data_IF_247438931685
#
_entry.id   IF_247438931685
#
_cell.length_a   1.000
_cell.length_b   1.000
_cell.length_c   1.000
_cell.angle_alpha   90.00
_cell.angle_beta   90.00
_cell.angle_gamma   90.00
#
_symmetry.space_group_name_H-M   'P 1'
#
loop_
_entity.id
_entity.type
_entity.pdbx_description
1 polymer ?
#
# COMPACT_ATOMS: atom_id res chain seq x y z
N UNK A 1 2.37 4.85 -47.49
CA UNK A 1 3.12 4.02 -46.54
C UNK A 1 4.10 4.48 -45.46
N UNK A 2 4.85 5.84 -45.92
CA UNK A 2 5.32 6.48 -44.71
C UNK A 2 4.89 7.31 -44.01
N UNK A 3 3.63 8.04 -44.46
CA UNK A 3 2.44 8.54 -43.72
C UNK A 3 1.70 7.93 -42.40
N UNK A 4 1.31 6.72 -42.78
CA UNK A 4 0.67 6.00 -41.77
C UNK A 4 1.81 5.15 -40.90
N UNK A 5 3.04 5.08 -41.44
CA UNK A 5 3.92 4.47 -40.34
C UNK A 5 4.21 5.62 -38.99
N UNK A 6 4.13 7.26 -39.83
CA UNK A 6 4.57 8.24 -38.87
C UNK A 6 3.02 7.93 -37.97
N UNK A 7 1.89 8.23 -38.12
CA UNK A 7 1.12 8.20 -37.49
C UNK A 7 1.24 7.26 -36.44
N UNK A 8 1.28 5.48 -36.58
CA UNK A 8 0.79 4.55 -35.58
C UNK A 8 2.45 4.88 -34.60
N UNK A 9 3.18 5.69 -35.15
CA UNK A 9 4.78 5.69 -34.30
C UNK A 9 3.98 7.06 -33.10
N UNK A 10 3.38 7.93 -33.32
CA UNK A 10 3.35 9.09 -32.56
C UNK A 10 2.25 8.70 -31.27
N UNK A 11 1.03 7.81 -31.69
CA UNK A 11 0.27 7.55 -30.66
C UNK A 11 0.79 6.49 -29.80
N UNK A 12 2.09 5.72 -30.07
CA UNK A 12 2.31 4.73 -28.51
C UNK A 12 3.08 5.78 -27.94
N UNK A 13 3.74 6.87 -28.32
CA UNK A 13 4.76 7.18 -27.20
C UNK A 13 3.48 8.72 -26.14
N UNK A 14 2.43 8.65 -26.84
CA UNK A 14 1.46 9.03 -26.15
C UNK A 14 1.07 8.44 -24.79
N UNK A 15 0.98 7.19 -24.75
CA UNK A 15 -0.10 6.02 -24.12
C UNK A 15 1.15 5.43 -23.01
N UNK A 16 2.24 6.12 -23.13
CA UNK A 16 3.26 5.43 -22.16
C UNK A 16 3.61 6.44 -20.98
N UNK A 17 2.70 7.42 -20.48
CA UNK A 17 3.23 8.27 -19.79
C UNK A 17 1.80 8.29 -18.61
N UNK A 18 1.45 7.07 -17.91
CA UNK A 18 0.86 7.64 -16.62
C UNK A 18 0.62 6.05 -15.78
N UNK A 19 1.60 4.70 -15.60
CA UNK A 19 1.66 3.66 -15.21
C UNK A 19 2.49 3.62 -14.03
N UNK A 20 1.49 4.05 -12.67
CA UNK A 20 2.51 4.29 -11.47
C UNK A 20 2.23 5.30 -10.85
N UNK A 21 2.19 5.15 -9.20
CA UNK A 21 1.23 5.90 -8.57
C UNK A 21 2.67 6.05 -7.52
N UNK A 22 2.96 7.38 -7.25
CA UNK A 22 4.16 8.15 -6.15
C UNK A 22 3.58 7.61 -5.14
N UNK A 23 4.47 6.63 -4.10
CA UNK A 23 4.31 6.38 -2.81
C UNK A 23 3.77 7.60 -2.09
N UNK A 24 2.77 7.68 -1.43
CA UNK A 24 1.93 8.32 -0.27
C UNK A 24 2.59 8.37 0.38
N UNK A 25 3.82 8.54 1.10
CA UNK A 25 4.26 8.68 2.51
C UNK A 25 3.67 8.99 3.68
N UNK A 26 3.23 8.78 4.76
CA UNK A 26 2.27 9.40 5.94
C UNK A 26 3.95 9.65 6.85
N UNK A 27 3.79 10.84 7.71
CA UNK A 27 4.21 11.76 8.45
C UNK A 27 4.55 11.12 9.50
N UNK A 28 5.73 9.94 10.36
CA UNK A 28 5.94 9.57 11.02
C UNK A 28 5.35 9.89 12.65
N UNK A 29 6.05 10.83 12.68
CA UNK A 29 5.95 12.19 13.52
C UNK A 29 4.72 13.41 12.87
N UNK A 30 3.74 13.70 13.52
CA UNK A 30 2.69 14.55 13.64
C UNK A 30 3.03 15.72 14.30
N UNK A 31 2.91 17.00 13.99
CA UNK A 31 2.57 17.76 15.41
C UNK A 31 1.31 17.69 16.39
N UNK A 32 1.55 17.42 17.12
CA UNK A 32 0.55 16.85 18.24
C UNK A 32 0.02 15.92 18.80
N UNK A 33 1.06 14.84 18.11
CA UNK A 33 1.00 13.94 18.63
C UNK A 33 0.95 13.64 20.34
N UNK A 34 2.02 14.18 20.58
CA UNK A 34 2.13 14.37 21.93
C UNK A 34 1.19 14.88 22.44
N UNK A 35 -0.07 15.94 22.33
CA UNK A 35 -1.40 16.30 23.05
C UNK A 35 -2.47 15.53 22.87
N UNK A 36 -2.75 14.04 22.19
CA UNK A 36 -3.71 13.26 22.09
C UNK A 36 -3.79 12.43 22.84
N UNK A 37 -5.11 12.11 23.47
CA UNK A 37 -5.88 11.39 24.24
C UNK A 37 -5.46 9.98 24.16
N UNK A 38 -5.40 9.01 25.23
CA UNK A 38 -5.43 7.90 24.74
C UNK A 38 -5.89 6.92 23.58
N UNK A 39 -7.80 7.50 23.49
CA UNK A 39 -8.73 7.38 23.26
C UNK A 39 -8.42 7.60 21.67
N UNK A 40 -8.02 8.84 21.59
CA UNK A 40 -7.70 9.26 19.88
C UNK A 40 -6.39 8.83 19.48
N UNK A 41 -5.12 8.27 20.60
CA UNK A 41 -4.19 7.40 19.52
C UNK A 41 -4.69 6.15 19.36
N UNK A 42 -5.34 6.07 20.29
CA UNK A 42 -6.74 4.13 19.80
C UNK A 42 -7.05 4.47 18.43
N UNK A 43 -7.99 5.07 18.07
CA UNK A 43 -8.46 5.31 16.81
C UNK A 43 -7.61 5.76 15.39
N UNK A 44 -6.44 6.44 16.12
CA UNK A 44 -5.46 6.93 14.61
C UNK A 44 -4.50 5.18 14.43
N UNK A 45 -4.59 4.21 16.01
CA UNK A 45 -3.75 3.25 15.27
C UNK A 45 -4.47 2.06 14.82
N UNK A 46 -6.23 2.02 14.46
CA UNK A 46 -6.96 1.35 14.53
C UNK A 46 -7.19 1.69 12.72
N UNK A 47 -7.20 3.00 12.71
CA UNK A 47 -7.21 4.03 11.20
C UNK A 47 -6.02 3.47 10.31
N UNK A 48 -4.54 3.58 11.00
CA UNK A 48 -3.60 3.21 10.30
C UNK A 48 -3.34 1.24 10.13
N UNK A 49 -4.21 0.68 10.96
CA UNK A 49 -4.12 -0.82 10.32
C UNK A 49 -5.21 -0.93 9.41
N UNK A 50 -6.02 -0.37 9.14
CA UNK A 50 -7.09 0.15 8.23
C UNK A 50 -6.23 -0.06 6.76
N UNK A 51 -5.75 0.68 6.88
CA UNK A 51 -5.03 1.69 5.54
C UNK A 51 -4.10 0.54 5.17
N UNK A 52 -3.04 -0.18 6.36
CA UNK A 52 -2.37 -1.18 5.77
C UNK A 52 -3.19 -2.33 4.85
N UNK A 53 -4.05 -2.87 5.88
CA UNK A 53 -4.69 -3.72 5.43
C UNK A 53 -5.26 -3.80 3.92
N UNK A 54 -5.89 -2.16 3.09
CA UNK A 54 -6.57 -1.70 1.93
C UNK A 54 -5.09 -2.23 1.07
N UNK A 55 -3.87 -1.81 1.66
CA UNK A 55 -2.82 -1.78 0.86
C UNK A 55 -2.19 -2.88 0.66
N UNK A 56 -2.39 -4.13 1.32
CA UNK A 56 -2.04 -5.37 0.93
C UNK A 56 -2.59 -5.94 -0.06
N UNK A 57 -2.47 -7.04 -1.22
CA UNK A 57 -2.65 -7.55 -2.14
C UNK A 57 -4.21 -8.64 -1.93
N UNK A 58 -5.42 -8.36 -1.94
CA UNK A 58 -6.06 -9.01 -2.16
C UNK A 58 -5.87 -10.44 -3.10
N UNK A 59 -4.82 -11.46 -2.47
CA UNK A 59 -4.26 -12.61 -3.40
C UNK A 59 -5.81 -13.38 -4.58
N UNK A 60 -7.16 -12.96 -4.40
CA UNK A 60 -8.29 -13.68 -4.90
C UNK A 60 -8.34 -13.17 -6.14
N UNK A 61 -8.24 -12.83 -6.95
CA UNK A 61 -8.71 -12.30 -8.60
C UNK A 61 -7.91 -12.40 -9.80
N UNK A 62 -6.62 -12.87 -9.90
CA UNK A 62 -5.39 -12.83 -10.63
C UNK A 62 -5.61 -13.80 -11.73
N UNK A 63 -6.16 -15.48 -11.27
CA UNK A 63 -6.37 -16.64 -11.89
C UNK A 63 -6.29 -16.67 -13.22
N UNK A 64 -7.71 -16.04 -13.56
CA UNK A 64 -8.61 -16.00 -14.66
C UNK A 64 -7.93 -15.45 -16.10
N UNK A 65 -6.85 -14.29 -16.09
CA UNK A 65 -6.69 -13.28 -17.13
C UNK A 65 -5.28 -13.17 -17.40
N UNK A 66 -4.27 -14.09 -16.23
CA UNK A 66 -2.77 -14.11 -16.76
C UNK A 66 -2.59 -14.98 -17.75
N UNK A 67 -3.28 -15.69 -18.29
CA UNK A 67 -2.81 -17.00 -19.44
C UNK A 67 -2.34 -16.23 -20.78
N UNK A 68 -3.37 -15.18 -20.61
CA UNK A 68 -2.89 -14.14 -22.13
C UNK A 68 -1.88 -13.12 -22.27
N UNK A 69 -1.59 -12.87 -20.77
CA UNK A 69 -0.85 -11.63 -20.18
C UNK A 69 1.27 -12.51 -20.87
N UNK A 70 0.92 -13.75 -20.19
CA UNK A 70 2.58 -14.20 -19.97
C UNK A 70 3.37 -14.45 -21.19
N UNK A 71 2.77 -14.73 -22.78
CA UNK A 71 3.52 -14.59 -23.39
C UNK A 71 4.17 -13.41 -24.29
N UNK A 72 3.75 -12.13 -23.99
CA UNK A 72 3.89 -10.72 -24.47
C UNK A 72 4.58 -10.37 -23.33
N UNK A 73 4.89 -10.68 -22.02
CA UNK A 73 5.36 -9.80 -21.20
C UNK A 73 6.74 -10.30 -20.54
N UNK A 74 7.44 -11.79 -20.88
CA UNK A 74 8.64 -12.08 -20.51
C UNK A 74 9.25 -11.25 -20.42
N UNK A 75 9.22 -10.64 -21.76
CA UNK A 75 11.24 -9.38 -22.06
C UNK A 75 10.43 -8.47 -21.31
N UNK A 76 9.64 -7.78 -20.88
CA UNK A 76 9.89 -6.63 -20.34
C UNK A 76 9.13 -6.20 -18.90
N UNK A 77 8.97 -7.18 -18.66
CA UNK A 77 8.42 -7.75 -17.12
C UNK A 77 9.21 -7.47 -15.96
N UNK A 78 10.33 -7.45 -15.36
CA UNK A 78 11.22 -7.70 -14.28
C UNK A 78 11.16 -6.09 -13.85
N UNK A 79 11.36 -4.63 -14.83
CA UNK A 79 11.36 -3.41 -14.48
C UNK A 79 9.82 -3.12 -14.44
N UNK A 80 9.09 -3.57 -14.68
CA UNK A 80 7.77 -2.62 -14.63
C UNK A 80 6.79 -3.14 -13.23
N UNK A 81 7.25 -4.67 -12.94
CA UNK A 81 6.13 -4.96 -12.26
C UNK A 81 7.10 -4.66 -10.85
N UNK A 82 8.52 -4.88 -10.64
CA UNK A 82 8.90 -4.33 -9.66
C UNK A 82 8.70 -2.83 -8.84
N UNK A 83 8.80 -2.01 -9.86
CA UNK A 83 8.54 -0.48 -9.53
C UNK A 83 7.01 -0.08 -8.35
N UNK A 84 5.99 -1.09 -9.62
CA UNK A 84 4.45 -0.56 -8.89
C UNK A 84 4.04 -1.74 -7.48
N UNK A 85 5.11 -2.57 -7.15
CA UNK A 85 5.34 -3.08 -5.72
C UNK A 85 5.98 -2.47 -4.91
N UNK A 86 7.27 -1.17 -5.38
CA UNK A 86 7.93 -0.54 -4.67
C UNK A 86 7.36 0.16 -4.08
N UNK A 87 6.31 1.31 -4.53
CA UNK A 87 5.12 2.36 -4.03
C UNK A 87 4.63 1.89 -2.49
N UNK A 88 3.37 0.56 -2.82
CA UNK A 88 3.15 0.17 -2.03
C UNK A 88 3.58 -0.22 -0.78
N UNK A 89 4.72 -1.01 -1.13
CA UNK A 89 5.77 -1.53 0.27
C UNK A 89 6.35 -0.51 0.87
N UNK A 90 6.84 0.31 0.35
CA UNK A 90 7.43 1.62 0.79
C UNK A 90 6.16 2.58 1.78
N UNK A 91 4.64 2.23 0.81
CA UNK A 91 3.53 3.48 1.85
C UNK A 91 3.05 2.31 3.07
N UNK A 92 3.55 0.73 3.13
CA UNK A 92 3.07 0.26 3.81
C UNK A 92 4.35 0.48 5.31
N UNK A 93 5.58 1.04 4.46
CA UNK A 93 6.49 0.72 5.51
C UNK A 93 6.13 2.04 6.67
N UNK A 94 5.89 3.24 6.15
CA UNK A 94 5.67 4.40 6.52
C UNK A 94 4.53 4.22 7.28
N UNK A 95 3.24 3.04 7.44
CA UNK A 95 2.03 3.20 8.12
C UNK A 95 2.95 2.24 8.86
N UNK A 96 3.51 1.58 9.18
CA UNK A 96 4.34 0.67 10.46
C UNK A 96 5.40 1.38 11.15
N UNK A 97 6.43 2.47 10.45
CA UNK A 97 6.65 3.28 11.69
C UNK A 97 6.14 4.06 12.31
N UNK A 98 4.89 4.87 11.49
CA UNK A 98 4.06 5.42 12.35
C UNK A 98 3.13 4.58 13.50
N UNK A 99 2.56 3.52 13.06
CA UNK A 99 1.91 2.85 14.57
C UNK A 99 3.22 2.52 15.70
N UNK A 100 4.53 2.28 14.86
CA UNK A 100 4.91 2.03 16.24
C UNK A 100 5.49 3.36 16.97
N UNK A 101 5.76 4.27 16.38
CA UNK A 101 5.85 5.51 16.70
C UNK A 101 4.21 6.01 17.95
N UNK A 102 3.18 6.04 17.51
CA UNK A 102 1.96 6.15 18.17
C UNK A 102 2.26 5.05 19.72
N UNK A 103 2.78 3.89 19.18
CA UNK A 103 2.63 2.44 20.28
C UNK A 103 4.00 2.96 21.45
N UNK A 104 4.62 3.47 21.18
CA UNK A 104 5.61 4.34 21.71
C UNK A 104 5.38 5.29 22.81
N UNK A 105 4.29 6.09 22.47
CA UNK A 105 3.55 7.58 22.80
C UNK A 105 2.64 6.28 24.17
N UNK A 106 2.13 5.79 23.40
CA UNK A 106 1.01 4.89 24.48
C UNK A 106 2.11 4.19 25.59
N UNK A 107 2.98 3.86 25.13
CA UNK A 107 3.64 2.97 26.52
C UNK A 107 4.36 4.50 27.14
N UNK A 108 4.52 5.52 27.01
CA UNK A 108 5.00 6.49 27.59
C UNK A 108 3.72 7.44 28.40
N UNK A 109 2.93 7.46 28.11
CA UNK A 109 1.66 7.52 28.70
C UNK A 109 0.57 6.40 29.50
N UNK A 110 1.36 5.46 29.63
CA UNK A 110 0.91 4.40 30.14
C UNK A 110 -0.47 4.03 30.24
N UNK A 111 -1.17 4.18 29.11
CA UNK A 111 -2.41 4.04 28.24
C UNK A 111 -2.47 2.55 28.47
N UNK A 112 -3.97 2.12 28.62
CA UNK A 112 -4.30 0.66 28.38
C UNK A 112 -4.03 0.34 27.01
N UNK A 113 -2.75 -0.60 26.88
CA UNK A 113 -2.88 -1.27 25.60
C UNK A 113 -4.31 -1.96 25.25
N UNK A 114 -4.86 -1.74 23.95
CA UNK A 114 -5.77 -2.73 23.84
C UNK A 114 -5.18 -4.33 23.60
N UNK A 115 -5.86 -5.47 23.63
CA UNK A 115 -5.27 -6.13 22.90
C UNK A 115 -4.83 -6.72 21.86
N UNK A 116 -3.26 -7.17 21.18
CA UNK A 116 -2.75 -7.24 19.97
C UNK A 116 -3.87 -7.51 19.44
N UNK A 117 -4.32 -7.28 17.96
CA UNK A 117 -4.76 -7.38 16.37
C UNK A 117 -3.54 -8.21 15.99
N UNK A 118 -3.99 -9.73 16.83
CA UNK A 118 -2.81 -10.86 15.81
C UNK A 118 -4.48 -11.27 15.07
N UNK A 119 -4.31 -11.44 13.86
CA UNK A 119 -4.75 -11.67 12.91
C UNK A 119 -5.60 -13.35 13.19
N UNK A 120 -5.84 -13.78 14.27
CA UNK A 120 -6.67 -15.21 14.70
C UNK A 120 -7.84 -14.80 15.08
N UNK A 121 -8.12 -13.07 15.54
CA UNK A 121 -9.43 -12.16 15.75
C UNK A 121 -10.70 -12.45 14.35
N UNK A 122 -9.90 -12.36 13.17
CA UNK A 122 -10.54 -12.65 12.08
C UNK A 122 -11.14 -14.14 11.37
N UNK A 123 -10.03 -14.73 12.00
CA UNK A 123 -10.72 -16.67 12.01
C UNK A 123 -11.96 -16.61 12.95
N UNK A 124 -12.34 -16.15 14.11
CA UNK A 124 -13.08 -16.47 15.07
C UNK A 124 -14.83 -15.85 15.04
N UNK A 125 -14.92 -15.25 13.52
CA UNK A 125 -16.44 -14.56 13.26
C UNK A 125 -16.84 -15.19 12.25
N UNK A 126 -16.36 -16.47 11.73
CA UNK A 126 -16.34 -17.13 10.72
C UNK A 126 -17.01 -18.89 11.27
N UNK A 127 -17.12 -19.08 12.60
CA UNK A 127 -17.72 -20.16 13.04
C UNK A 127 -18.89 -20.02 13.82
#
# INVERSE_FOLDING_TARGET
MKKTICCFLTFTIFYAGCAGHEANLVQIRQLGDEQKTCDALWSEMHYIDNEISRLLPKSDKTGSNIALGVAGMFFVIPFFFMDLKQGEKKEIEAYRQRYNYLLMITYQRDCKLPPPITKETTKKMDK
#
